data_IF_207938278618
#
_entry.id   IF_207938278618
#
_cell.length_a   1.000
_cell.length_b   1.000
_cell.length_c   1.000
_cell.angle_alpha   90.00
_cell.angle_beta   90.00
_cell.angle_gamma   90.00
#
_symmetry.space_group_name_H-M   'P 1'
#
loop_
_entity.id
_entity.type
_entity.pdbx_description
1 polymer ?
#
# COMPACT_ATOMS: atom_id res chain seq x y z
N UNK A 1 -9.80 -10.43 -5.73
CA UNK A 1 -10.02 -9.14 -5.58
C UNK A 1 -8.77 -8.23 -5.70
N UNK A 2 -8.54 -7.46 -6.45
CA UNK A 2 -6.90 -7.02 -5.90
C UNK A 2 -7.41 -5.20 -5.14
N UNK A 3 -6.54 -4.95 -3.63
CA UNK A 3 -6.99 -3.95 -3.51
C UNK A 3 -6.10 -2.58 -4.15
N UNK A 4 -6.86 -1.84 -4.52
CA UNK A 4 -6.11 -0.45 -5.05
C UNK A 4 -5.82 0.56 -3.94
N UNK A 5 -4.23 0.73 -4.28
CA UNK A 5 -3.53 1.63 -2.82
C UNK A 5 -3.50 2.74 -3.10
N UNK A 6 -4.25 3.42 -4.30
CA UNK A 6 -4.85 4.63 -4.73
C UNK A 6 -6.60 5.12 -4.10
N UNK A 7 -7.13 4.02 -4.09
CA UNK A 7 -8.63 4.47 -3.83
C UNK A 7 -9.19 3.81 -2.04
N UNK A 8 -7.98 2.69 -1.63
CA UNK A 8 -8.65 1.80 -0.64
C UNK A 8 -8.29 2.14 0.86
N UNK A 9 -9.30 2.33 1.65
CA UNK A 9 -9.41 2.91 2.86
C UNK A 9 -8.36 2.60 3.31
N UNK A 10 -8.03 3.02 4.64
CA UNK A 10 -7.09 2.39 5.53
C UNK A 10 -7.18 1.35 6.17
N UNK A 11 -8.87 0.76 6.24
CA UNK A 11 -9.04 -0.44 6.97
C UNK A 11 -8.95 -1.29 5.97
N UNK A 12 -9.15 -1.01 4.82
CA UNK A 12 -8.90 -2.06 3.96
C UNK A 12 -7.62 -2.27 3.59
N UNK A 13 -6.31 -1.59 3.41
CA UNK A 13 -5.33 -1.78 3.55
C UNK A 13 -4.88 -2.30 4.78
N UNK A 14 -5.51 -2.65 5.69
CA UNK A 14 -5.31 -2.80 6.88
C UNK A 14 -5.11 -4.18 6.79
N UNK A 15 -6.20 -4.90 5.96
CA UNK A 15 -6.86 -6.28 5.97
C UNK A 15 -5.29 -7.10 4.94
N UNK A 16 -4.34 -6.17 4.72
CA UNK A 16 -3.15 -6.62 3.74
C UNK A 16 -2.21 -7.57 4.78
N UNK A 17 -1.33 -8.96 5.16
CA UNK A 17 -0.51 -9.45 5.52
C UNK A 17 0.19 -8.03 6.03
N UNK A 18 0.66 -7.59 6.98
CA UNK A 18 2.17 -6.96 7.61
C UNK A 18 1.46 -5.72 7.77
N UNK A 19 0.28 -5.31 7.22
CA UNK A 19 0.28 -3.51 7.28
C UNK A 19 -0.89 -3.42 8.93
N UNK A 20 -0.08 -3.11 9.52
CA UNK A 20 -1.19 -2.31 11.03
C UNK A 20 -1.61 -0.86 10.51
N UNK A 21 -2.27 -0.10 11.24
CA UNK A 21 -2.66 1.14 11.53
C UNK A 21 -1.65 2.28 10.88
N UNK A 22 -0.64 2.37 11.32
CA UNK A 22 0.57 3.07 10.61
C UNK A 22 1.01 3.24 10.18
N UNK A 23 0.97 2.04 9.10
CA UNK A 23 1.90 1.71 7.61
C UNK A 23 0.17 2.41 6.74
N UNK A 24 -0.76 1.98 6.78
CA UNK A 24 -2.06 2.54 6.34
C UNK A 24 -2.03 3.50 6.05
N UNK A 25 -2.28 4.43 7.33
CA UNK A 25 -1.90 5.89 7.12
C UNK A 25 -0.57 6.24 6.84
N UNK A 26 0.34 6.03 6.80
CA UNK A 26 1.39 6.44 5.53
C UNK A 26 1.19 6.64 4.57
N UNK A 27 0.29 5.55 3.77
CA UNK A 27 0.17 5.30 2.74
C UNK A 27 -0.80 6.35 2.65
N UNK A 28 -1.84 6.19 3.28
CA UNK A 28 -3.20 7.35 2.33
C UNK A 28 -2.88 8.67 2.52
N UNK A 29 -1.75 9.12 3.44
CA UNK A 29 -0.79 10.61 3.18
C UNK A 29 0.15 10.58 1.89
N UNK A 30 0.83 9.71 1.72
CA UNK A 30 1.58 9.51 0.42
C UNK A 30 1.20 9.40 -0.88
N UNK A 31 -0.53 8.66 -0.82
CA UNK A 31 -0.50 9.08 -2.32
C UNK A 31 -1.57 10.87 -2.27
N UNK A 32 -2.16 10.96 -1.06
CA UNK A 32 -2.55 12.31 -0.99
C UNK A 32 -1.40 13.61 -1.52
N UNK A 33 -0.11 13.20 -1.58
CA UNK A 33 0.63 14.27 -2.15
C UNK A 33 1.31 14.09 -3.23
N UNK A 34 1.55 12.36 -3.66
CA UNK A 34 1.93 12.03 -4.87
C UNK A 34 1.08 10.64 -5.14
N UNK A 35 0.13 10.70 -6.24
CA UNK A 35 -0.26 8.64 -6.43
C UNK A 35 0.56 8.13 -6.74
N UNK A 36 -0.04 6.94 -6.75
CA UNK A 36 1.62 5.67 -6.98
C UNK A 36 0.73 5.83 -8.60
N UNK A 37 1.54 5.24 -9.31
CA UNK A 37 1.92 4.76 -10.46
C UNK A 37 2.16 3.58 -10.39
N UNK A 38 2.84 2.42 -10.10
CA UNK A 38 3.27 1.14 -9.64
C UNK A 38 3.10 0.99 -8.25
N UNK A 39 3.05 0.00 -8.22
CA UNK A 39 2.96 -0.71 -6.89
C UNK A 39 4.23 -0.91 -6.07
N UNK A 40 5.24 -1.03 -7.14
CA UNK A 40 6.73 -0.98 -6.11
C UNK A 40 6.98 0.04 -5.68
N UNK A 41 6.38 1.56 -5.60
CA UNK A 41 6.57 2.72 -4.91
C UNK A 41 5.74 2.18 -3.27
N UNK A 42 5.57 1.27 -2.68
CA UNK A 42 5.28 0.97 -1.62
C UNK A 42 6.38 0.65 -1.26
N UNK A 43 7.18 0.36 -1.80
CA UNK A 43 8.77 -0.25 -1.02
C UNK A 43 9.50 1.04 -1.53
N UNK A 44 9.76 1.38 -2.74
CA UNK A 44 10.96 1.98 -3.08
C UNK A 44 10.96 3.65 -2.05
N UNK A 45 9.39 3.95 -1.78
CA UNK A 45 9.13 5.13 -1.04
C UNK A 45 9.24 5.00 0.52
N UNK A 46 9.55 3.78 1.13
CA UNK A 46 9.76 3.01 2.30
C UNK A 46 8.38 2.73 3.05
N UNK A 47 7.46 2.69 2.07
CA UNK A 47 6.36 2.68 3.05
C UNK A 47 5.99 0.92 3.61
N UNK A 48 6.58 0.59 2.82
CA UNK A 48 6.73 -1.22 3.17
C UNK A 48 7.82 -1.50 3.31
N UNK A 49 8.51 -2.47 4.00
CA UNK A 49 9.97 -3.44 3.68
C UNK A 49 9.67 -4.16 2.71
N UNK A 50 10.74 -4.80 2.38
CA UNK A 50 11.02 -5.66 1.23
C UNK A 50 10.16 -7.22 1.33
N UNK A 51 9.94 -7.60 2.59
CA UNK A 51 9.53 -9.00 3.12
C UNK A 51 7.68 -8.69 3.10
N UNK A 52 7.17 -7.33 3.96
CA UNK A 52 6.17 -7.41 3.47
C UNK A 52 5.71 -6.53 2.04
N UNK A 53 6.21 -6.00 0.85
CA UNK A 53 5.96 -6.10 -0.11
C UNK A 53 5.60 -7.14 -0.74
N UNK A 54 6.86 -8.20 -0.33
CA UNK A 54 6.63 -9.82 -1.13
C UNK A 54 5.10 -10.02 -0.47
N UNK A 55 4.99 -10.52 0.27
CA UNK A 55 3.84 -10.99 1.04
C UNK A 55 2.69 -10.25 -0.10
N UNK A 56 2.33 -8.84 -0.49
CA UNK A 56 1.15 -7.88 -0.59
C UNK A 56 1.15 -7.75 -2.12
N UNK A 57 2.19 -8.08 -2.74
CA UNK A 57 2.48 -7.63 -4.40
C UNK A 57 1.64 -7.84 -5.37
N UNK A 58 0.97 -8.89 -4.86
CA UNK A 58 -0.22 -10.05 -5.85
C UNK A 58 -1.71 -9.53 -5.27
N UNK A 59 -1.73 -9.03 -4.00
CA UNK A 59 -2.46 -8.64 -3.74
C UNK A 59 -3.56 -7.16 -4.21
N UNK A 60 -2.39 -6.07 -4.49
CA UNK A 60 -2.53 -5.15 -4.49
C UNK A 60 -2.75 -4.09 -6.30
N UNK A 61 -2.88 -3.11 -6.40
CA UNK A 61 -3.13 -2.58 -8.11
C UNK A 61 -2.79 -1.38 -7.46
N UNK A 62 -2.97 -0.28 -9.03
CA UNK A 62 -2.48 1.01 -8.82
C UNK A 62 -3.82 1.75 -10.25
N UNK A 63 -5.07 1.22 -10.12
CA UNK A 63 -6.13 1.80 -10.89
C UNK A 63 -6.60 3.32 -10.55
#
# INVERSE_FOLDING_TARGET
>A
LKIDVNHATAAELEALPGIGPTTAARIVRSRGGHPFTRIEELQTRGLVTARVFADIRDLVTTR
#
